data_IF_556541643381
#
_entry.id   IF_556541643381
#
_cell.length_a   1.000
_cell.length_b   1.000
_cell.length_c   1.000
_cell.angle_alpha   90.00
_cell.angle_beta   90.00
_cell.angle_gamma   90.00
#
_symmetry.space_group_name_H-M   'P 1'
#
loop_
_entity.id
_entity.type
_entity.pdbx_description
1 polymer ?
#
# COMPACT_ATOMS: atom_id res chain seq x y z
N UNK A 1 7.80 -16.97 -1.51
CA UNK A 1 8.81 -16.52 -0.81
C UNK A 1 10.12 -16.07 -0.63
N UNK A 2 10.63 -14.90 -0.20
CA UNK A 2 11.46 -14.10 -0.22
C UNK A 2 12.52 -15.23 0.34
N UNK A 3 13.82 -15.63 -0.27
CA UNK A 3 14.92 -15.97 0.14
C UNK A 3 15.24 -14.98 1.10
N UNK A 4 15.31 -15.43 2.14
CA UNK A 4 16.20 -13.97 2.91
C UNK A 4 17.43 -14.49 2.94
N UNK A 5 17.78 -12.94 2.40
CA UNK A 5 18.86 -13.03 2.25
C UNK A 5 19.96 -11.86 3.37
N UNK A 6 20.32 -12.98 4.39
CA UNK A 6 21.27 -12.05 5.48
C UNK A 6 22.42 -11.16 4.67
N UNK A 7 22.48 -10.65 3.84
CA UNK A 7 23.66 -9.48 3.55
C UNK A 7 23.10 -8.39 4.90
N UNK A 8 24.87 -8.13 5.09
CA UNK A 8 25.09 -7.10 5.81
C UNK A 8 25.19 -5.70 5.24
N UNK A 9 24.11 -4.79 5.02
CA UNK A 9 23.92 -3.66 4.95
C UNK A 9 24.90 -2.91 5.17
N UNK A 10 25.60 -1.54 4.39
CA UNK A 10 26.26 -0.75 4.65
C UNK A 10 25.49 0.18 5.16
N UNK A 11 26.00 1.33 5.53
CA UNK A 11 25.65 2.49 6.48
C UNK A 11 24.22 3.20 5.94
N UNK A 12 24.96 3.57 4.41
CA UNK A 12 23.58 3.70 3.43
C UNK A 12 22.61 3.40 3.80
N UNK A 13 22.47 1.91 3.03
CA UNK A 13 21.50 1.16 3.05
C UNK A 13 20.68 0.79 4.68
N UNK A 14 21.15 1.35 5.37
CA UNK A 14 20.66 1.17 6.95
C UNK A 14 19.87 2.77 7.12
N UNK A 15 20.53 3.66 6.54
CA UNK A 15 20.28 5.09 7.03
C UNK A 15 18.50 5.11 5.96
N UNK A 16 18.82 4.60 4.74
CA UNK A 16 17.39 4.09 3.72
C UNK A 16 16.34 3.54 4.23
N UNK A 17 16.56 2.61 5.06
CA UNK A 17 15.68 1.58 5.76
C UNK A 17 15.05 2.33 7.14
N UNK A 18 16.31 2.91 7.47
CA UNK A 18 15.60 3.32 8.47
C UNK A 18 14.13 4.33 7.97
N UNK A 19 14.96 5.60 7.15
CA UNK A 19 13.74 6.58 6.84
C UNK A 19 12.93 5.96 6.24
N UNK A 20 12.74 4.71 5.38
CA UNK A 20 11.87 3.91 5.27
C UNK A 20 10.78 3.67 6.05
N UNK A 21 11.38 3.04 7.72
CA UNK A 21 10.51 3.01 8.26
C UNK A 21 9.68 4.54 9.03
N UNK A 22 10.06 5.65 8.95
CA UNK A 22 9.19 6.48 9.38
C UNK A 22 8.43 7.08 8.43
N UNK A 23 8.18 6.04 7.23
CA UNK A 23 7.35 5.94 6.09
C UNK A 23 5.90 5.11 6.07
N UNK A 24 6.59 3.59 6.69
CA UNK A 24 5.62 2.55 6.93
C UNK A 24 5.03 2.70 8.14
N UNK A 25 3.88 3.15 8.02
CA UNK A 25 2.96 3.38 8.94
C UNK A 25 2.33 1.69 9.16
N UNK A 26 2.01 0.76 10.09
CA UNK A 26 1.40 0.18 10.31
C UNK A 26 -0.41 -0.14 10.03
N UNK A 27 -1.08 -0.32 8.91
CA UNK A 27 -2.62 -0.50 9.12
C UNK A 27 -3.67 -1.00 10.30
N UNK A 28 -4.52 -0.08 10.89
CA UNK A 28 -5.41 -1.16 11.81
C UNK A 28 -5.58 -2.32 11.77
N UNK A 29 -5.18 -3.34 12.88
CA UNK A 29 -5.74 -4.75 12.69
C UNK A 29 -7.12 -4.61 11.85
N UNK A 30 -8.13 -4.48 12.89
CA UNK A 30 -9.32 -4.11 12.30
C UNK A 30 -9.57 -4.03 10.44
N UNK A 31 -9.39 -2.96 10.08
CA UNK A 31 -9.60 -1.90 8.96
C UNK A 31 -8.72 -3.22 8.16
N UNK A 32 -7.61 -3.66 8.33
CA UNK A 32 -6.48 -4.93 7.43
C UNK A 32 -7.98 -6.24 7.69
N UNK A 33 -8.44 -6.69 8.91
CA UNK A 33 -9.35 -7.91 8.87
C UNK A 33 -10.38 -7.71 8.17
N UNK A 34 -11.23 -6.58 8.26
CA UNK A 34 -12.29 -5.87 7.31
C UNK A 34 -12.12 -6.57 5.80
N UNK A 35 -11.30 -5.55 5.11
CA UNK A 35 -10.80 -5.57 3.38
C UNK A 35 -10.24 -7.40 3.22
N UNK A 36 -9.61 -7.82 4.18
CA UNK A 36 -9.33 -9.13 4.14
C UNK A 36 -9.64 -9.99 4.30
N UNK A 37 -11.20 -10.04 4.71
CA UNK A 37 -12.78 -11.06 4.61
C UNK A 37 -13.40 -10.97 3.78
N UNK A 38 -12.88 -9.74 2.98
CA UNK A 38 -13.65 -9.12 1.70
C UNK A 38 -12.72 -9.93 -0.02
N UNK A 39 -11.71 -9.26 0.42
CA UNK A 39 -10.97 -9.81 -0.76
C UNK A 39 -9.86 -10.75 -0.79
N UNK A 40 -9.46 -11.68 0.97
CA UNK A 40 -8.95 -12.59 0.62
C UNK A 40 -7.25 -12.38 0.29
N UNK A 41 -6.23 -11.55 0.92
CA UNK A 41 -5.21 -10.93 0.23
C UNK A 41 -4.23 -12.13 0.36
N UNK A 42 -3.52 -12.33 -1.10
CA UNK A 42 -2.31 -13.50 -1.04
C UNK A 42 -1.40 -12.51 -1.19
N UNK A 43 -0.98 -11.04 -1.29
CA UNK A 43 0.02 -10.15 -1.36
C UNK A 43 0.03 -9.61 -0.71
N UNK A 44 1.23 -8.97 -0.18
CA UNK A 44 1.14 -7.41 0.29
C UNK A 44 2.77 -7.20 -0.47
N UNK A 45 3.15 -6.04 -1.49
CA UNK A 45 4.49 -5.32 -2.01
C UNK A 45 4.95 -4.64 -1.05
N UNK A 46 4.58 -4.25 0.01
CA UNK A 46 5.34 -3.33 1.18
C UNK A 46 4.91 -3.43 2.67
N UNK A 47 4.95 -4.38 3.12
CA UNK A 47 4.70 -5.07 4.02
C UNK A 47 5.78 -4.37 5.03
N UNK A 48 5.54 -3.75 6.47
CA UNK A 48 6.09 -3.14 7.80
C UNK A 48 7.36 -4.28 7.89
N UNK A 49 8.88 -3.77 7.61
CA UNK A 49 9.97 -4.05 7.53
C UNK A 49 10.00 -4.73 6.41
N UNK A 50 10.09 -4.74 5.27
CA UNK A 50 9.94 -5.45 4.25
C UNK A 50 11.52 -5.48 3.69
N UNK A 51 12.03 -7.03 3.34
CA UNK A 51 12.90 -7.36 2.99
C UNK A 51 13.31 -7.64 1.66
N UNK A 52 12.35 -6.84 0.77
CA UNK A 52 12.33 -6.85 -0.58
C UNK A 52 11.60 -5.76 -1.00
N UNK A 53 11.95 -5.39 -2.56
CA UNK A 53 11.19 -4.02 -3.19
C UNK A 53 10.44 -4.57 -3.86
N UNK A 54 9.24 -3.98 -3.24
CA UNK A 54 7.97 -4.61 -3.89
C UNK A 54 7.40 -3.92 -5.19
N UNK A 55 8.38 -2.46 -5.90
CA UNK A 55 8.53 -2.24 -7.33
C UNK A 55 8.95 -2.81 -8.37
N UNK A 56 10.10 -4.00 -7.66
CA UNK A 56 10.96 -4.77 -8.66
C UNK A 56 10.43 -6.19 -8.68
N UNK A 57 9.29 -6.35 -7.50
CA UNK A 57 8.87 -7.87 -7.94
C UNK A 57 7.45 -8.42 -8.72
N UNK A 58 6.84 -9.53 -9.20
CA UNK A 58 5.69 -9.76 -9.50
C UNK A 58 4.98 -9.61 -8.15
N UNK A 59 3.73 -9.35 -8.29
CA UNK A 59 2.69 -9.00 -7.45
C UNK A 59 1.73 -10.52 -7.46
N UNK A 60 1.10 -10.68 -6.68
CA UNK A 60 -0.07 -11.70 -6.18
C UNK A 60 -1.32 -11.51 -7.26
N UNK A 61 -2.20 -12.23 -6.87
CA UNK A 61 -3.56 -11.81 -7.28
C UNK A 61 -4.76 -11.34 -6.72
N UNK A 62 -4.05 -11.31 -5.03
CA UNK A 62 -4.96 -9.83 -4.51
C UNK A 62 -3.94 -9.56 -4.16
N UNK A 63 -4.28 -8.33 -3.96
CA UNK A 63 -2.75 -7.90 -3.56
C UNK A 63 -3.68 -6.27 -2.33
N UNK A 64 -3.02 -6.34 -1.07
CA UNK A 64 -2.81 -5.00 0.00
C UNK A 64 -1.85 -4.27 0.26
N UNK A 65 -1.91 -3.24 -0.37
CA UNK A 65 -0.85 -1.87 -0.08
C UNK A 65 -1.46 -1.22 0.81
N UNK A 66 -0.83 -0.40 1.69
CA UNK A 66 -0.44 0.49 2.36
C UNK A 66 0.97 1.21 1.79
N UNK A 67 1.26 1.98 0.71
CA UNK A 67 2.01 2.65 0.63
C UNK A 67 3.03 3.25 1.02
N UNK A 68 4.34 3.70 1.24
CA UNK A 68 4.79 5.08 1.79
C UNK A 68 4.15 6.22 1.27
N UNK A 69 4.39 7.28 2.38
CA UNK A 69 3.71 8.74 1.44
C UNK A 69 4.89 9.08 0.59
N UNK A 70 6.40 8.88 0.46
CA UNK A 70 7.24 9.32 -0.34
C UNK A 70 7.28 8.75 -1.70
N UNK A 71 6.38 7.04 -1.54
CA UNK A 71 6.17 6.66 -3.25
C UNK A 71 4.89 6.55 -3.50
N UNK A 72 4.04 7.14 -3.16
CA UNK A 72 2.49 6.93 -3.58
C UNK A 72 2.25 6.26 -5.14
N UNK A 73 2.46 7.25 -5.82
CA UNK A 73 2.70 7.23 -7.56
C UNK A 73 3.37 6.14 -7.57
N UNK A 74 4.53 5.44 -7.17
CA UNK A 74 5.41 4.47 -7.45
C UNK A 74 4.44 3.03 -7.77
N UNK A 75 3.77 2.91 -6.50
CA UNK A 75 2.65 1.64 -6.39
C UNK A 75 1.30 1.62 -6.74
N UNK A 76 0.91 2.80 -7.13
CA UNK A 76 -0.37 2.82 -8.52
C UNK A 76 0.12 2.70 -9.29
N UNK A 77 1.55 2.97 -10.29
CA UNK A 77 2.12 2.70 -11.04
C UNK A 77 1.75 1.20 -11.62
N UNK A 78 2.64 0.55 -10.26
CA UNK A 78 3.16 -0.82 -10.42
C UNK A 78 1.62 -1.51 -10.45
N UNK A 79 0.94 -1.04 -9.62
CA UNK A 79 -0.44 -1.59 -9.58
C UNK A 79 -0.99 -2.02 -10.76
N UNK A 80 -1.18 -0.93 -11.53
CA UNK A 80 -1.69 -0.87 -12.91
C UNK A 80 -1.12 -1.84 -13.91
N UNK A 81 -0.05 -1.84 -13.85
CA UNK A 81 1.23 -2.44 -14.97
C UNK A 81 0.66 -3.99 -14.32
N UNK A 82 0.77 -5.17 -12.90
CA UNK A 82 0.69 -5.56 -12.69
C UNK A 82 -0.84 -6.10 -12.86
N UNK A 83 -2.05 -5.58 -13.14
CA UNK A 83 -3.48 -5.69 -13.79
C UNK A 83 -3.16 -5.92 -15.01
N UNK A 84 -2.67 -4.90 -15.64
CA UNK A 84 -2.77 -4.72 -17.62
C UNK A 84 -2.31 -6.53 -17.69
N UNK A 85 -0.91 -6.39 -17.17
CA UNK A 85 0.09 -7.76 -17.66
C UNK A 85 -1.07 -9.05 -16.98
N UNK A 86 -1.94 -9.67 -16.34
CA UNK A 86 -2.39 -10.36 -15.92
C UNK A 86 -1.68 -11.04 -14.34
N UNK A 87 -0.69 -10.48 -13.70
CA UNK A 87 -0.18 -10.77 -12.69
C UNK A 87 -0.98 -10.86 -11.56
N UNK A 88 -1.91 -9.64 -11.67
CA UNK A 88 -2.96 -9.27 -10.60
C UNK A 88 -4.30 -9.52 -10.91
N UNK A 89 -5.35 -9.62 -9.96
CA UNK A 89 -6.56 -9.52 -10.27
C UNK A 89 -7.02 -8.53 -9.91
N UNK A 90 -7.02 -8.33 -8.58
CA UNK A 90 -7.19 -6.36 -7.61
C UNK A 90 -6.46 -6.08 -6.54
N UNK A 91 -6.15 -4.83 -6.26
CA UNK A 91 -5.46 -4.70 -5.52
C UNK A 91 -5.80 -3.27 -4.96
N UNK A 92 -5.49 -3.49 -3.86
CA UNK A 92 -6.44 -2.60 -2.84
C UNK A 92 -5.36 -1.78 -1.81
N UNK A 93 -5.44 -0.55 -2.24
CA UNK A 93 -5.13 0.31 -1.49
C UNK A 93 -5.31 0.86 -0.42
N UNK A 94 -5.12 1.24 0.98
CA UNK A 94 -5.04 2.44 1.83
C UNK A 94 -4.18 3.79 1.76
N UNK A 95 -4.33 4.78 1.45
CA UNK A 95 -3.94 5.84 1.18
C UNK A 95 -4.69 7.04 2.01
N UNK A 96 -4.14 8.89 2.30
CA UNK A 96 -4.65 9.50 2.88
C UNK A 96 -5.36 9.77 1.56
N UNK A 97 -6.62 10.64 1.86
CA UNK A 97 -7.48 11.49 1.00
C UNK A 97 -6.80 12.50 -0.14
N UNK A 98 -5.84 12.46 -0.40
CA UNK A 98 -5.20 13.60 -1.28
C UNK A 98 -5.41 13.50 -2.79
N UNK A 99 -7.15 14.39 -2.54
CA UNK A 99 -7.22 14.29 -4.16
C UNK A 99 -7.22 15.70 -5.10
N UNK A 100 -6.61 15.98 -4.39
CA UNK A 100 -5.84 17.41 -5.09
C UNK A 100 -4.24 16.81 -5.87
N UNK A 101 -3.83 15.73 -5.41
CA UNK A 101 -2.64 15.30 -5.99
C UNK A 101 -2.90 14.81 -7.74
N UNK A 102 -1.77 15.41 -8.73
CA UNK A 102 -1.61 15.10 -9.69
C UNK A 102 -2.01 13.14 -9.80
N UNK A 103 -1.52 12.21 -8.71
CA UNK A 103 -1.45 10.93 -8.63
C UNK A 103 -2.64 10.22 -8.79
N UNK A 104 -3.41 10.97 -7.24
CA UNK A 104 -4.79 11.06 -7.16
C UNK A 104 -5.72 11.02 -9.09
N UNK A 105 -5.34 12.06 -9.74
CA UNK A 105 -6.26 12.12 -11.07
C UNK A 105 -5.81 11.19 -11.99
N UNK A 106 -4.65 10.82 -12.13
CA UNK A 106 -3.99 10.52 -13.01
C UNK A 106 -3.86 8.80 -12.98
N UNK A 107 -4.16 8.38 -11.84
CA UNK A 107 -3.87 7.05 -11.48
C UNK A 107 -5.42 6.09 -10.77
N UNK A 108 -6.23 7.41 -9.75
CA UNK A 108 -7.36 6.93 -9.35
C UNK A 108 -8.81 7.24 -9.76
N UNK A 109 -8.80 7.97 -10.04
CA UNK A 109 -9.84 9.29 -10.53
C UNK A 109 -10.60 8.10 -11.17
N UNK A 110 -12.00 7.87 -11.67
CA UNK A 110 -12.61 7.11 -12.13
C UNK A 110 -11.92 6.14 -12.98
N UNK A 111 -11.08 5.47 -11.75
CA UNK A 111 -9.82 3.70 -12.21
C UNK A 111 -10.20 3.27 -11.48
N UNK A 112 -10.38 3.94 -9.92
CA UNK A 112 -10.79 2.92 -8.96
C UNK A 112 -11.94 2.78 -8.53
N UNK A 113 -12.71 1.54 -7.63
CA UNK A 113 -13.73 2.28 -6.95
C UNK A 113 -13.21 2.95 -5.07
N UNK A 114 -13.71 4.08 -4.55
CA UNK A 114 -13.46 4.58 -3.49
C UNK A 114 -14.06 4.51 -2.53
N UNK A 115 -13.87 3.45 -1.52
CA UNK A 115 -14.24 3.83 -0.14
C UNK A 115 -13.83 4.92 0.62
N UNK A 116 -14.75 5.57 1.50
CA UNK A 116 -14.39 6.80 2.45
C UNK A 116 -14.19 6.13 3.75
N UNK A 117 -13.08 6.25 4.71
CA UNK A 117 -13.15 5.67 6.11
C UNK A 117 -13.85 7.24 6.99
N UNK A 118 -14.74 6.99 7.57
CA UNK A 118 -15.23 7.71 8.47
C UNK A 118 -14.09 8.20 9.89
N UNK A 119 -13.68 9.50 9.67
CA UNK A 119 -13.27 9.38 11.26
C UNK A 119 -11.41 9.34 10.61
N UNK A 120 -10.58 9.87 11.33
CA UNK A 120 -9.18 9.60 11.27
C UNK A 120 -8.56 8.10 11.50
N UNK A 121 -8.35 7.41 11.06
CA UNK A 121 -7.71 6.35 11.65
C UNK A 121 -6.70 6.46 12.46
N UNK A 122 -6.07 5.48 13.51
CA UNK A 122 -5.20 4.90 14.51
C UNK A 122 -4.21 4.39 14.03
N UNK A 123 -3.03 5.13 13.00
CA UNK A 123 -2.12 3.79 12.95
C UNK A 123 -0.89 3.48 14.15
N UNK A 124 -0.74 2.52 14.09
CA UNK A 124 0.40 1.82 14.58
C UNK A 124 1.58 1.95 14.06
N UNK A 125 3.04 2.19 15.29
CA UNK A 125 4.32 2.45 14.64
C UNK A 125 4.39 1.22 14.68
N UNK A 126 6.59 0.62 13.99
CA UNK A 126 6.81 -0.12 14.03
C UNK A 126 6.80 -1.51 15.19
N UNK A 127 6.80 -0.35 16.65
CA UNK A 127 6.74 -1.10 17.56
C UNK A 127 5.07 -1.84 17.70
N UNK A 128 4.48 -1.61 17.33
CA UNK A 128 2.65 -1.98 17.26
C UNK A 128 1.95 -1.23 18.21
N UNK A 129 2.43 -0.28 18.60
CA UNK A 129 2.44 0.98 19.59
C UNK A 129 1.30 2.14 18.51
N UNK A 130 0.19 2.10 18.71
CA UNK A 130 -1.31 2.98 18.53
C UNK A 130 -0.02 4.44 18.54
N UNK A 131 0.23 5.30 17.54
CA UNK A 131 0.67 6.49 16.63
C UNK A 131 -0.96 7.67 17.37
N UNK A 132 -0.28 8.83 17.07
CA UNK A 132 -1.34 9.71 17.23
C UNK A 132 -2.72 9.66 16.21
N UNK A 133 -3.96 10.01 16.00
CA UNK A 133 -4.66 9.88 14.94
C UNK A 133 -4.31 10.59 13.36
N UNK A 134 -3.80 10.11 12.28
CA UNK A 134 -3.84 10.72 11.21
C UNK A 134 -4.12 12.02 11.10
N UNK A 135 -3.70 12.74 10.53
CA UNK A 135 -3.60 14.27 9.89
C UNK A 135 -4.54 14.53 9.38
N UNK A 136 -4.88 13.54 8.35
CA UNK A 136 -5.69 13.44 7.39
C UNK A 136 -6.61 12.08 7.21
N UNK A 137 -7.58 12.33 6.13
CA UNK A 137 -8.76 11.51 6.09
C UNK A 137 -7.85 10.48 5.43
N UNK A 138 -8.63 9.26 5.41
CA UNK A 138 -7.92 8.10 4.67
C UNK A 138 -9.19 7.74 3.98
N UNK A 139 -8.55 6.90 2.83
CA UNK A 139 -10.05 6.32 2.01
C UNK A 139 -8.82 5.10 1.47
N UNK A 140 -10.12 4.24 1.18
CA UNK A 140 -9.74 2.56 0.54
C UNK A 140 -9.90 2.96 -1.21
N UNK A 141 -8.86 2.46 -2.23
CA UNK A 141 -8.72 2.11 -2.93
C UNK A 141 -8.76 1.03 -3.79
N UNK A 142 -9.97 0.96 -4.52
CA UNK A 142 -10.35 -0.84 -4.97
C UNK A 142 -10.14 -0.91 -6.47
N UNK A 143 -8.78 -1.33 -7.21
CA UNK A 143 -8.06 -1.43 -8.82
C UNK A 143 -8.82 -2.97 -8.91
N UNK A 144 -9.83 -3.16 -9.94
CA UNK A 144 -9.72 -4.86 -10.22
C UNK A 144 -9.69 -4.80 -11.44
N UNK A 145 -9.08 -6.18 -12.42
CA UNK A 145 -9.02 -6.22 -13.91
C UNK A 145 -9.74 -6.05 -14.76
N UNK A 146 -9.99 -4.81 -15.49
CA UNK A 146 -10.74 -5.12 -16.52
C UNK A 146 -11.67 -4.25 -16.14
N UNK A 147 -11.82 -3.50 -15.35
CA UNK A 147 -12.96 -2.23 -14.78
C UNK A 147 -11.88 -1.07 -14.56
N UNK A 148 -13.19 -0.03 -14.97
CA UNK A 148 -13.10 0.98 -15.13
C UNK A 148 -14.46 1.47 -14.18
N UNK A 149 -14.09 2.89 -13.09
CA UNK A 149 -15.36 3.38 -12.83
C UNK A 149 -15.64 4.80 -13.41
N UNK A 150 -16.89 5.10 -13.56
CA UNK A 150 -17.30 5.68 -14.58
C UNK A 150 -17.67 7.11 -13.84
#
# INVERSE_FOLDING_TARGET
MGVERKSIMNTQQIKLFQSKKTDDWQTPQWLYDELNDEFDFDFDPCPLNSTFDGLLCDWGKRNFINPPYSNVKGFLKKAHKELENGNADICVFLTFANTDTKWFHDYCYKQAEIRFIKGRLKFLDATGKVKNSAMRPSIVLIFRNGEKQI
#
